data_IF_041949681135
#
_entry.id   IF_041949681135
#
_cell.length_a   1.000
_cell.length_b   1.000
_cell.length_c   1.000
_cell.angle_alpha   90.00
_cell.angle_beta   90.00
_cell.angle_gamma   90.00
#
_symmetry.space_group_name_H-M   'P 1'
#
loop_
_entity.id
_entity.type
_entity.pdbx_description
1 polymer ?
#
# COMPACT_ATOMS: atom_id res chain seq x y z
N UNK A 1 -15.53 16.79 -15.15
CA UNK A 1 -14.99 15.87 -16.10
C UNK A 1 -15.54 14.67 -16.26
N UNK A 2 -15.95 14.25 -16.92
CA UNK A 2 -17.19 13.03 -17.36
C UNK A 2 -16.35 11.73 -16.50
N UNK A 3 -16.98 10.91 -15.54
CA UNK A 3 -16.94 9.64 -14.48
C UNK A 3 -16.55 8.31 -15.99
N UNK A 4 -17.19 8.73 -17.09
CA UNK A 4 -16.70 7.62 -17.67
C UNK A 4 -15.05 7.73 -18.40
N UNK A 5 -14.71 9.27 -18.57
CA UNK A 5 -13.72 9.27 -19.07
C UNK A 5 -12.87 9.17 -17.94
N UNK A 6 -12.61 9.52 -16.89
CA UNK A 6 -12.15 9.53 -15.71
C UNK A 6 -11.56 7.89 -15.33
N UNK A 7 -12.58 6.94 -15.46
CA UNK A 7 -12.47 5.74 -15.13
C UNK A 7 -11.40 5.05 -16.78
N UNK A 8 -12.26 5.56 -17.94
CA UNK A 8 -10.93 5.18 -19.04
C UNK A 8 -9.87 5.71 -19.02
N UNK A 9 -9.36 6.16 -18.79
CA UNK A 9 -7.91 7.18 -18.33
C UNK A 9 -7.27 6.09 -17.23
N UNK A 10 -7.93 6.50 -16.34
CA UNK A 10 -7.59 5.45 -14.43
C UNK A 10 -7.13 3.79 -15.39
N UNK A 11 -8.09 3.52 -15.94
CA UNK A 11 -7.61 2.17 -16.60
C UNK A 11 -6.68 2.03 -17.75
N UNK A 12 -6.62 3.08 -18.66
CA UNK A 12 -5.71 2.78 -19.95
C UNK A 12 -3.88 3.13 -19.03
N UNK A 13 -4.22 4.29 -17.82
CA UNK A 13 -2.72 5.02 -17.01
C UNK A 13 -2.57 3.28 -16.26
N UNK A 14 -3.24 2.71 -15.99
CA UNK A 14 -3.31 1.39 -15.02
C UNK A 14 -2.88 0.25 -15.88
N UNK A 15 -3.28 -0.03 -17.43
CA UNK A 15 -2.72 -1.05 -18.13
C UNK A 15 -1.09 -0.65 -18.98
N UNK A 16 -1.09 1.00 -18.68
CA UNK A 16 0.61 1.51 -19.49
C UNK A 16 1.48 0.85 -18.32
N UNK A 17 0.87 1.42 -16.85
CA UNK A 17 2.26 0.78 -15.56
C UNK A 17 2.11 -0.83 -15.42
N UNK A 18 1.06 -1.40 -16.42
CA UNK A 18 1.27 -2.70 -15.86
C UNK A 18 1.86 -3.43 -17.22
N UNK A 19 1.74 -3.14 -18.17
CA UNK A 19 2.76 -3.29 -19.44
C UNK A 19 4.45 -2.58 -19.06
N UNK A 20 4.50 -1.38 -18.92
CA UNK A 20 6.07 -0.80 -18.36
C UNK A 20 6.73 -1.53 -17.35
N UNK A 21 5.94 -2.09 -16.04
CA UNK A 21 6.61 -3.01 -15.42
C UNK A 21 7.00 -4.42 -15.69
N UNK A 22 6.30 -4.65 -16.67
CA UNK A 22 6.95 -6.20 -17.34
C UNK A 22 7.73 -5.86 -18.09
N UNK A 23 7.57 -4.65 -18.75
CA UNK A 23 8.83 -4.61 -19.96
C UNK A 23 10.45 -4.38 -19.19
N UNK A 24 9.70 -3.64 -18.10
CA UNK A 24 11.21 -2.79 -17.51
C UNK A 24 12.24 -4.12 -16.20
N UNK A 25 10.87 -5.13 -16.26
CA UNK A 25 12.03 -6.04 -15.63
C UNK A 25 12.15 -7.56 -16.32
N UNK A 26 11.59 -7.68 -17.25
CA UNK A 26 11.69 -8.08 -18.58
C UNK A 26 13.27 -7.81 -18.63
N UNK A 27 14.13 -6.72 -18.98
CA UNK A 27 15.07 -6.11 -19.76
C UNK A 27 16.15 -5.93 -17.92
N UNK A 28 15.55 -6.01 -17.05
CA UNK A 28 16.07 -5.96 -15.68
C UNK A 28 16.44 -4.27 -15.61
N UNK A 29 15.56 -3.72 -16.15
CA UNK A 29 15.84 -1.99 -15.76
C UNK A 29 15.44 -1.47 -14.82
N UNK A 30 14.48 -2.15 -14.24
CA UNK A 30 13.71 -1.88 -12.66
C UNK A 30 14.58 -0.96 -12.07
N UNK A 31 15.81 -2.01 -11.34
CA UNK A 31 16.90 -1.76 -10.81
C UNK A 31 17.55 -0.62 -10.91
N UNK A 32 17.84 -0.23 -12.30
CA UNK A 32 18.61 0.28 -12.62
C UNK A 32 18.08 2.05 -12.67
N UNK A 33 16.54 1.75 -12.64
CA UNK A 33 15.60 3.23 -12.50
C UNK A 33 15.31 3.78 -11.11
N UNK A 34 15.70 2.50 -10.49
CA UNK A 34 15.40 2.58 -8.76
C UNK A 34 16.82 3.11 -8.15
N UNK A 35 17.64 3.66 -8.81
CA UNK A 35 19.02 4.73 -8.32
C UNK A 35 18.57 5.33 -7.32
N UNK A 36 18.82 5.53 -5.77
CA UNK A 36 18.28 6.07 -4.65
C UNK A 36 19.62 6.95 -4.86
N UNK A 37 19.46 8.36 -5.27
CA UNK A 37 20.80 9.34 -4.77
C UNK A 37 20.44 10.21 -3.72
N UNK A 38 19.46 10.01 -3.01
CA UNK A 38 18.76 10.14 -1.70
C UNK A 38 20.18 10.21 -0.55
N UNK A 39 20.46 11.43 0.12
CA UNK A 39 21.49 10.90 1.53
C UNK A 39 20.40 10.85 2.69
N UNK A 40 19.36 10.89 2.18
CA UNK A 40 18.12 10.62 3.47
C UNK A 40 18.43 9.44 3.92
N UNK A 41 18.12 9.45 5.56
CA UNK A 41 18.37 8.31 6.65
C UNK A 41 16.71 7.34 6.26
N UNK A 42 17.23 6.26 6.41
CA UNK A 42 15.74 5.39 6.06
C UNK A 42 15.68 4.10 7.04
N UNK A 43 14.95 4.20 7.64
CA UNK A 43 14.49 3.34 8.75
C UNK A 43 13.63 2.63 8.34
N UNK A 44 13.97 0.93 8.57
CA UNK A 44 13.04 0.01 8.15
C UNK A 44 11.69 -0.17 8.65
N UNK A 45 11.14 -1.06 8.01
CA UNK A 45 9.41 -1.46 8.66
C UNK A 45 9.71 -2.24 10.28
N UNK A 46 8.94 -2.13 11.17
CA UNK A 46 9.70 -3.12 12.30
C UNK A 46 8.25 -3.85 12.14
N UNK A 47 8.89 -4.99 11.90
CA UNK A 47 8.38 -6.66 11.94
C UNK A 47 7.06 -6.80 12.83
N UNK A 48 7.77 -6.38 14.06
CA UNK A 48 7.05 -6.86 15.30
C UNK A 48 5.77 -6.42 15.88
N UNK A 49 5.83 -4.65 15.07
CA UNK A 49 4.36 -4.11 15.48
C UNK A 49 3.89 -4.28 14.00
N UNK A 50 4.27 -4.72 13.23
CA UNK A 50 3.38 -5.18 11.76
C UNK A 50 2.36 -5.99 11.92
N UNK A 51 1.22 -5.87 10.89
CA UNK A 51 -0.23 -6.77 10.44
C UNK A 51 0.06 -6.57 9.27
N UNK A 52 -0.64 -7.24 8.96
CA UNK A 52 -0.74 -8.02 7.33
C UNK A 52 -2.43 -7.94 6.95
N UNK A 53 -2.60 -7.70 5.93
CA UNK A 53 -3.94 -7.24 5.28
C UNK A 53 -3.54 -7.94 3.40
N UNK A 54 -4.37 -8.84 3.10
CA UNK A 54 -4.50 -9.56 1.70
C UNK A 54 -5.79 -8.75 1.46
N UNK A 55 -5.32 -7.92 0.03
CA UNK A 55 -6.03 -7.42 -0.59
C UNK A 55 -6.51 -8.22 -2.09
N UNK A 56 -7.64 -8.74 -2.43
CA UNK A 56 -8.17 -9.74 -3.25
C UNK A 56 -9.07 -9.15 -3.77
N UNK A 57 -9.38 -9.37 -5.52
CA UNK A 57 -10.13 -9.01 -6.23
C UNK A 57 -11.25 -10.06 -6.35
N UNK A 58 -12.85 -9.71 -5.65
CA UNK A 58 -13.84 -10.77 -6.04
C UNK A 58 -14.03 -11.53 -7.35
N UNK A 59 -14.36 -12.69 -7.27
CA UNK A 59 -13.99 -13.85 -8.26
C UNK A 59 -15.38 -13.21 -9.34
N UNK A 60 -16.35 -13.27 -8.33
CA UNK A 60 -18.13 -13.10 -9.06
C UNK A 60 -18.09 -11.80 -9.66
N UNK A 61 -17.88 -10.63 -8.88
CA UNK A 61 -17.40 -8.70 -9.43
C UNK A 61 -16.23 -8.17 -9.38
N UNK A 62 -15.20 -8.72 -10.32
CA UNK A 62 -13.76 -8.48 -10.17
C UNK A 62 -13.82 -7.07 -10.60
N UNK A 63 -14.90 -6.54 -11.23
CA UNK A 63 -14.74 -4.49 -11.70
C UNK A 63 -15.57 -3.92 -10.28
N UNK A 64 -16.16 -4.84 -9.54
CA UNK A 64 -16.49 -3.47 -8.65
C UNK A 64 -16.47 -3.89 -7.16
N UNK A 65 -15.97 -5.14 -6.61
CA UNK A 65 -15.83 -5.62 -5.46
C UNK A 65 -14.12 -6.22 -5.15
N UNK A 66 -13.63 -5.88 -4.73
CA UNK A 66 -12.36 -6.12 -3.13
C UNK A 66 -12.39 -6.34 -1.76
N UNK A 67 -12.24 -7.44 -1.95
CA UNK A 67 -12.02 -7.74 -0.61
C UNK A 67 -10.37 -8.00 0.27
N UNK A 68 -10.69 -7.39 1.57
CA UNK A 68 -9.84 -7.49 2.44
C UNK A 68 -9.76 -8.22 3.77
N UNK A 69 -8.51 -9.18 3.67
CA UNK A 69 -8.39 -10.19 4.76
C UNK A 69 -7.49 -9.82 5.51
N UNK A 70 -7.29 -10.12 7.17
CA UNK A 70 -6.19 -9.95 8.38
C UNK A 70 -5.70 -11.13 7.65
N UNK A 71 -4.89 -11.00 8.57
CA UNK A 71 -3.42 -12.39 8.55
C UNK A 71 -4.15 -13.40 9.13
N UNK A 72 -5.23 -13.71 10.05
CA UNK A 72 -6.17 -14.90 10.16
C UNK A 72 -7.20 -15.57 9.13
N UNK A 73 -6.97 -14.65 8.11
CA UNK A 73 -8.13 -15.10 6.97
C UNK A 73 -9.58 -14.39 6.98
N UNK A 74 -10.07 -14.24 7.76
CA UNK A 74 -10.85 -13.19 8.21
C UNK A 74 -11.39 -11.98 7.08
N UNK A 75 -12.54 -12.34 6.74
CA UNK A 75 -12.57 -10.79 6.01
C UNK A 75 -13.17 -9.55 6.67
N UNK A 76 -12.06 -8.44 7.17
CA UNK A 76 -12.32 -7.01 7.52
C UNK A 76 -12.40 -6.04 6.90
N UNK A 77 -12.42 -6.19 5.63
CA UNK A 77 -12.51 -4.83 4.76
C UNK A 77 -13.42 -4.81 3.75
N UNK A 78 -13.84 -4.15 2.85
CA UNK A 78 -14.28 -4.62 1.19
C UNK A 78 -14.13 -3.21 0.58
N UNK A 79 -13.29 -2.98 -0.41
CA UNK A 79 -13.44 -2.00 -1.23
C UNK A 79 -14.81 -2.00 -2.57
N UNK A 80 -15.95 -1.45 -2.47
CA UNK A 80 -16.88 -1.10 -3.42
C UNK A 80 -16.79 -0.11 -4.15
N UNK A 81 -17.76 -0.57 -5.68
CA UNK A 81 -18.46 1.23 -6.46
C UNK A 81 -19.13 0.16 -6.80
N UNK A 82 -20.01 1.66 -7.44
CA UNK A 82 -21.43 1.57 -7.98
C UNK A 82 -21.37 0.88 -9.38
N UNK A 83 -20.55 0.98 -10.00
CA UNK A 83 -20.10 0.72 -11.22
C UNK A 83 -19.02 0.43 -11.94
N UNK A 84 -18.74 -0.12 -12.97
CA UNK A 84 -17.30 0.04 -13.55
C UNK A 84 -16.53 1.31 -13.61
N UNK A 85 -17.71 2.04 -14.15
CA UNK A 85 -16.99 2.77 -14.89
C UNK A 85 -17.13 4.14 -13.62
N UNK A 86 -17.53 3.89 -12.80
CA UNK A 86 -17.34 5.01 -11.25
C UNK A 86 -15.97 5.52 -10.90
N UNK A 87 -15.43 6.21 -10.37
CA UNK A 87 -14.49 6.52 -10.27
C UNK A 87 -14.17 6.68 -8.76
N UNK A 88 -15.31 6.55 -7.94
CA UNK A 88 -15.76 6.52 -6.98
C UNK A 88 -15.76 4.73 -5.99
N UNK A 89 -14.74 5.12 -5.49
CA UNK A 89 -15.31 3.81 -4.54
C UNK A 89 -15.13 3.77 -2.89
N UNK A 90 -15.94 2.85 -2.47
CA UNK A 90 -16.09 2.74 -1.00
C UNK A 90 -15.11 1.82 0.00
N UNK A 91 -15.14 2.00 1.50
CA UNK A 91 -14.28 1.34 1.76
C UNK A 91 -15.69 1.16 3.00
N UNK A 92 -16.00 -0.42 2.92
CA UNK A 92 -16.31 -0.72 3.92
C UNK A 92 -15.97 -2.22 4.90
N UNK A 93 -16.49 -1.07 6.49
CA UNK A 93 -15.90 -2.36 7.33
C UNK A 93 -16.81 -3.62 6.79
N UNK A 94 -16.51 -4.95 7.65
CA UNK A 94 -17.49 -6.18 7.93
C UNK A 94 -17.35 -6.80 9.46
N UNK A 95 -18.51 -7.14 10.24
CA UNK A 95 -19.64 -7.31 9.43
C UNK A 95 -20.36 -6.52 9.16
N UNK A 96 -20.16 -5.14 9.66
CA UNK A 96 -21.36 -4.41 10.06
C UNK A 96 -21.67 -3.46 8.64
N UNK A 97 -21.00 -3.43 7.73
CA UNK A 97 -20.87 -3.03 6.08
C UNK A 97 -21.03 -1.43 6.44
N UNK A 98 -20.46 -0.82 7.56
CA UNK A 98 -20.20 0.44 7.41
C UNK A 98 -19.38 1.07 6.79
N UNK A 99 -19.89 2.67 5.97
CA UNK A 99 -18.42 3.48 5.20
C UNK A 99 -17.85 3.70 5.82
N UNK A 100 -16.34 3.24 6.05
CA UNK A 100 -15.15 4.11 6.62
C UNK A 100 -15.01 5.27 5.65
N UNK A 101 -14.66 4.84 4.24
CA UNK A 101 -14.22 6.04 3.45
C UNK A 101 -14.51 5.71 2.36
N UNK A 102 -14.16 7.03 1.62
CA UNK A 102 -14.99 7.33 0.34
C UNK A 102 -13.44 7.76 -0.58
N UNK A 103 -13.43 6.98 -1.35
CA UNK A 103 -11.77 7.25 -2.18
C UNK A 103 -12.39 7.54 -3.52
N UNK A 104 -11.59 8.47 -4.10
CA UNK A 104 -12.11 9.05 -5.58
C UNK A 104 -10.31 8.88 -6.20
N UNK A 105 -10.75 7.89 -6.95
CA UNK A 105 -9.31 7.04 -8.33
C UNK A 105 -9.32 8.14 -9.55
N UNK A 106 -9.05 8.90 -9.74
CA UNK A 106 -8.51 9.61 -10.81
C UNK A 106 -7.04 9.82 -11.66
N UNK A 107 -7.35 10.09 -12.26
CA UNK A 107 -5.99 10.30 -13.10
C UNK A 107 -4.71 11.57 -12.82
N UNK A 108 -5.84 13.08 -12.45
CA UNK A 108 -5.23 14.43 -11.82
C UNK A 108 -5.47 13.95 -10.59
N UNK A 109 -7.34 14.04 -10.35
CA UNK A 109 -7.75 13.92 -8.91
C UNK A 109 -7.55 12.97 -8.23
N UNK A 110 -7.08 12.63 -7.16
CA UNK A 110 -7.16 11.45 -6.22
C UNK A 110 -7.37 12.14 -4.90
N UNK A 111 -8.55 11.37 -4.27
CA UNK A 111 -8.88 11.83 -3.10
C UNK A 111 -9.11 10.63 -1.89
N UNK A 112 -9.79 10.89 -0.43
CA UNK A 112 -9.82 10.25 0.37
C UNK A 112 -10.63 10.96 1.27
N UNK A 113 -11.96 10.51 1.32
CA UNK A 113 -12.64 10.99 2.33
C UNK A 113 -12.91 9.62 3.75
N UNK A 114 -12.32 10.58 4.78
CA UNK A 114 -12.66 9.38 5.64
C UNK A 114 -14.06 9.58 6.95
N UNK A 115 -14.70 8.53 7.21
CA UNK A 115 -15.85 9.24 7.47
C UNK A 115 -16.19 8.89 9.21
N UNK A 116 -15.18 8.01 9.39
CA UNK A 116 -15.32 7.48 10.79
C UNK A 116 -14.21 8.25 11.86
N UNK A 117 -13.64 9.75 11.25
CA UNK A 117 -12.35 10.11 11.41
C UNK A 117 -12.60 11.77 11.42
N UNK A 118 -12.89 12.32 12.76
CA UNK A 118 -13.40 13.77 13.03
C UNK A 118 -12.21 14.30 12.19
N UNK A 119 -11.02 14.18 12.69
CA UNK A 119 -9.90 14.96 12.70
C UNK A 119 -9.28 14.83 11.42
N UNK A 120 -9.64 14.19 10.29
CA UNK A 120 -9.47 14.05 8.99
C UNK A 120 -10.00 13.53 7.90
N UNK A 121 -11.06 14.59 7.80
CA UNK A 121 -12.04 14.08 6.84
C UNK A 121 -11.95 14.09 5.44
N UNK A 122 -10.84 14.67 4.59
CA UNK A 122 -10.23 14.93 3.83
C UNK A 122 -8.98 15.01 3.56
N UNK A 123 -8.39 14.13 2.15
CA UNK A 123 -6.79 14.33 2.04
C UNK A 123 -6.74 13.70 0.25
N UNK A 124 -6.24 15.09 -0.15
CA UNK A 124 -5.74 14.64 -1.70
C UNK A 124 -4.43 14.11 -1.54
N UNK A 125 -4.72 13.20 -2.64
CA UNK A 125 -3.21 12.64 -2.99
C UNK A 125 -2.38 13.04 -4.14
N UNK A 126 -1.31 13.65 -4.41
CA UNK A 126 -1.24 14.09 -5.03
C UNK A 126 0.17 13.70 -5.54
N UNK A 127 0.97 13.76 -6.88
CA UNK A 127 1.61 13.34 -7.68
C UNK A 127 3.20 13.90 -7.19
N UNK A 128 4.26 13.67 -6.39
CA UNK A 128 5.40 14.40 -6.19
C UNK A 128 6.57 14.03 -6.61
N UNK A 129 7.57 14.85 -7.11
CA UNK A 129 8.87 14.34 -7.69
C UNK A 129 9.79 14.35 -7.35
N UNK A 130 10.44 13.40 -6.49
CA UNK A 130 11.81 13.70 -5.82
C UNK A 130 12.82 13.42 -6.27
N UNK A 131 14.19 13.23 -5.90
CA UNK A 131 15.41 12.54 -6.28
C UNK A 131 15.52 11.69 -6.64
N UNK A 132 14.51 10.79 -5.56
CA UNK A 132 14.56 9.16 -5.35
C UNK A 132 13.68 8.83 -6.54
N UNK A 133 13.03 9.55 -7.30
CA UNK A 133 11.92 8.89 -8.39
C UNK A 133 10.48 9.62 -7.99
N UNK A 134 9.27 8.60 -8.68
CA UNK A 134 7.81 9.37 -8.61
C UNK A 134 7.32 9.01 -7.22
N UNK A 135 6.42 9.46 -6.72
CA UNK A 135 5.97 9.28 -5.54
C UNK A 135 4.49 9.80 -5.28
N UNK A 136 3.68 8.94 -4.44
CA UNK A 136 2.13 9.42 -4.30
C UNK A 136 2.10 9.79 -2.44
N UNK A 137 1.76 11.31 -2.83
CA UNK A 137 2.09 11.66 -1.33
C UNK A 137 0.85 12.30 -0.86
N UNK A 138 0.50 12.83 0.56
CA UNK A 138 -0.09 13.23 1.43
C UNK A 138 0.12 13.44 2.46
N UNK A 139 -0.61 14.70 3.32
CA UNK A 139 -0.08 14.73 4.65
C UNK A 139 -1.12 14.45 5.22
N UNK A 140 -0.73 14.33 6.99
CA UNK A 140 -1.96 14.09 8.04
C UNK A 140 -1.89 15.26 9.00
N UNK A 141 -2.47 14.61 10.07
CA UNK A 141 -2.56 15.94 11.11
C UNK A 141 -1.68 16.18 11.74
N UNK A 142 -0.68 15.34 11.67
CA UNK A 142 1.09 15.72 12.34
C UNK A 142 1.89 16.23 11.54
N UNK A 143 1.40 17.00 10.64
CA UNK A 143 2.15 17.80 9.73
C UNK A 143 3.30 17.21 9.12
N UNK A 144 2.95 15.82 9.41
CA UNK A 144 4.26 15.04 8.48
C UNK A 144 3.54 14.31 7.07
N UNK A 145 4.68 14.40 6.34
CA UNK A 145 4.73 14.25 4.82
C UNK A 145 4.16 12.84 4.48
N UNK A 146 3.88 11.93 4.35
CA UNK A 146 3.50 10.37 4.07
C UNK A 146 3.30 10.26 2.31
N UNK A 147 4.31 9.21 1.87
CA UNK A 147 4.93 9.06 0.61
C UNK A 147 4.92 7.73 0.16
N UNK A 148 4.27 6.86 -0.80
CA UNK A 148 4.36 5.49 -1.43
C UNK A 148 5.51 5.79 -2.17
N UNK A 149 6.55 4.72 -2.46
CA UNK A 149 7.92 4.68 -2.86
C UNK A 149 7.25 4.11 -4.42
N UNK A 150 8.19 4.08 -5.29
CA UNK A 150 8.32 3.78 -6.72
C UNK A 150 7.59 2.23 -6.68
N UNK A 151 7.77 1.69 -8.17
CA UNK A 151 7.37 0.25 -8.52
C UNK A 151 8.40 -0.99 -7.67
N UNK A 152 9.60 -0.74 -8.11
CA UNK A 152 10.36 -1.61 -6.83
C UNK A 152 10.26 -1.86 -5.48
N UNK A 153 9.89 -0.70 -4.44
CA UNK A 153 10.11 -1.22 -3.39
C UNK A 153 8.37 -0.97 -2.30
N UNK A 154 7.88 0.08 -3.01
CA UNK A 154 6.03 0.13 -3.22
C UNK A 154 6.03 0.41 -1.40
N UNK A 155 7.13 0.95 -0.54
CA UNK A 155 6.52 1.22 0.35
C UNK A 155 6.29 2.46 1.18
N UNK A 156 5.33 2.36 2.18
CA UNK A 156 4.87 4.29 2.29
C UNK A 156 5.85 4.50 3.99
N UNK A 157 6.68 5.48 3.41
CA UNK A 157 7.85 6.39 4.43
C UNK A 157 6.88 7.66 4.71
N UNK A 158 6.92 7.68 5.89
CA UNK A 158 6.58 9.56 6.59
C UNK A 158 7.77 9.36 6.97
N UNK A 159 7.98 10.91 5.84
CA UNK A 159 9.29 11.77 5.91
C UNK A 159 8.96 12.90 7.02
N UNK A 160 10.51 13.00 7.55
CA UNK A 160 10.43 13.89 8.56
C UNK A 160 11.53 15.44 7.67
N UNK A 161 11.35 16.40 7.47
CA UNK A 161 12.19 17.53 6.84
C UNK A 161 11.99 16.92 5.38
N UNK A 162 11.08 16.88 4.52
CA UNK A 162 11.39 16.48 3.60
C UNK A 162 12.16 17.53 2.47
N UNK A 163 12.90 17.48 1.17
CA UNK A 163 13.90 17.92 0.67
C UNK A 163 15.29 18.54 1.67
N UNK A 164 15.45 18.14 3.27
CA UNK A 164 16.45 18.56 3.96
C UNK A 164 17.95 17.47 3.17
N UNK A 165 18.07 17.20 2.38
CA UNK A 165 19.23 16.04 2.22
C UNK A 165 19.49 14.76 3.55
N UNK A 166 20.47 15.54 3.87
CA UNK A 166 21.08 14.69 4.56
C UNK A 166 20.16 14.47 6.17
N UNK A 167 19.45 15.77 6.51
CA UNK A 167 18.59 16.05 7.65
C UNK A 167 17.30 15.14 7.24
N UNK A 168 16.98 14.90 6.08
CA UNK A 168 15.78 13.95 5.92
C UNK A 168 15.78 12.49 6.34
N UNK A 169 14.84 12.18 7.41
CA UNK A 169 14.63 10.79 7.71
C UNK A 169 13.46 10.38 7.38
N UNK A 170 13.11 8.97 7.13
CA UNK A 170 12.37 8.81 6.43
C UNK A 170 12.04 7.16 6.67
N UNK A 171 10.68 7.43 7.49
CA UNK A 171 9.96 6.12 8.11
C UNK A 171 9.37 5.20 7.30
N UNK A 172 9.71 3.98 6.87
CA UNK A 172 8.96 3.22 6.52
C UNK A 172 7.78 2.35 7.45
N UNK A 173 6.50 2.96 7.20
CA UNK A 173 5.20 2.74 8.10
C UNK A 173 4.77 1.50 7.50
N UNK A 174 4.84 1.41 6.03
CA UNK A 174 3.98 0.31 5.34
C UNK A 174 4.43 -0.20 4.35
N UNK A 175 4.54 -1.25 3.79
CA UNK A 175 4.77 -2.20 2.57
C UNK A 175 3.96 -2.95 1.67
N UNK A 176 3.64 -2.51 0.30
CA UNK A 176 2.80 -3.19 -0.61
C UNK A 176 3.61 -4.57 -1.22
N UNK A 177 3.91 -5.74 -0.97
CA UNK A 177 3.60 -6.91 -2.04
C UNK A 177 2.92 -7.44 -2.99
N UNK A 178 3.19 -7.25 -4.54
CA UNK A 178 1.83 -7.56 -5.38
C UNK A 178 2.47 -9.48 -5.11
N UNK A 179 1.32 -10.33 -4.90
CA UNK A 179 1.29 -11.44 -4.72
C UNK A 179 0.97 -12.13 -6.14
N UNK A 180 0.25 -11.77 -7.09
CA UNK A 180 0.18 -12.61 -8.52
C UNK A 180 -0.43 -11.16 -9.44
N UNK A 181 1.12 -11.71 -10.74
CA UNK A 181 1.04 -10.68 -12.14
C UNK A 181 -0.85 -10.73 -12.55
N UNK A 182 -0.75 -9.69 -13.01
CA UNK A 182 -1.72 -9.59 -13.88
C UNK A 182 -3.04 -9.69 -13.50
N UNK A 183 -3.35 -9.60 -11.27
CA UNK A 183 -4.63 -9.98 -10.89
C UNK A 183 -4.21 -8.43 -9.80
N UNK A 184 -5.36 -8.28 -9.35
CA UNK A 184 -5.43 -7.12 -7.78
C UNK A 184 -5.27 -7.85 -6.96
N UNK A 185 -4.63 -8.56 -6.26
CA UNK A 185 -3.87 -9.59 -5.00
C UNK A 185 -2.10 -8.96 -4.94
N UNK A 186 -2.28 -8.29 -3.58
CA UNK A 186 -1.53 -8.06 -2.68
C UNK A 186 -1.63 -8.25 -1.67
N UNK A 187 -0.93 -7.94 -0.45
CA UNK A 187 -0.32 -8.27 0.38
C UNK A 187 0.09 -6.60 0.99
N UNK A 188 -0.89 -6.25 1.83
CA UNK A 188 0.28 -4.77 2.70
C UNK A 188 0.50 -4.91 4.14
N UNK A 189 1.60 -5.05 4.37
CA UNK A 189 2.49 -5.15 5.83
C UNK A 189 1.95 -3.43 6.34
N UNK A 190 1.06 -3.54 7.49
CA UNK A 190 1.80 -1.86 8.16
C UNK A 190 1.85 -1.93 9.55
N UNK A 191 2.46 -1.08 10.00
CA UNK A 191 2.90 -0.89 11.20
C UNK A 191 2.00 0.19 12.05
N UNK A 192 1.08 -0.60 12.76
CA UNK A 192 -0.10 -0.64 13.43
C UNK A 192 0.26 1.17 14.40
N UNK A 193 1.46 1.31 15.06
CA UNK A 193 2.05 1.86 15.64
C UNK A 193 2.43 3.17 15.05
N UNK A 194 2.77 3.35 14.07
CA UNK A 194 2.78 4.67 13.42
C UNK A 194 2.06 4.92 12.60
N UNK A 195 1.11 4.29 11.77
CA UNK A 195 0.00 4.62 10.95
C UNK A 195 -1.19 3.86 11.04
N UNK A 196 -2.16 4.66 10.66
CA UNK A 196 -3.41 3.96 11.05
C UNK A 196 -3.69 2.74 9.44
N UNK A 197 -4.21 1.56 9.69
CA UNK A 197 -3.96 0.68 8.87
C UNK A 197 -5.07 0.96 7.86
N UNK A 198 -6.16 2.07 7.91
CA UNK A 198 -7.44 2.03 6.91
C UNK A 198 -6.13 3.62 6.09
N UNK A 199 -5.32 3.90 6.68
CA UNK A 199 -5.21 5.04 5.59
C UNK A 199 -4.24 4.64 4.85
N UNK A 200 -3.33 3.79 5.60
CA UNK A 200 -2.36 2.87 4.51
C UNK A 200 -3.46 1.78 3.58
N UNK A 201 -3.78 1.28 4.04
CA UNK A 201 -5.08 0.50 3.53
C UNK A 201 -5.64 1.39 1.50
N UNK A 202 -6.16 2.32 2.27
CA UNK A 202 -6.53 3.18 1.23
C UNK A 202 -5.86 3.99 0.26
N UNK A 203 -4.49 4.63 0.91
CA UNK A 203 -3.32 4.79 0.00
C UNK A 203 -2.79 3.75 -0.81
N UNK A 204 -2.71 2.70 -0.64
CA UNK A 204 -2.13 1.99 -1.38
C UNK A 204 -2.96 1.14 -2.79
N UNK A 205 -4.05 0.98 -2.19
CA UNK A 205 -5.05 0.76 -3.03
C UNK A 205 -5.52 1.68 -4.46
N UNK A 206 -5.47 3.04 -3.92
CA UNK A 206 -5.50 3.99 -4.87
C UNK A 206 -4.36 4.02 -5.63
N UNK A 207 -2.99 3.91 -4.98
CA UNK A 207 -1.35 3.77 -5.85
C UNK A 207 -1.28 2.37 -6.27
N UNK A 208 -2.32 1.24 -6.09
CA UNK A 208 -1.90 0.51 -7.10
C UNK A 208 -2.69 0.61 -8.71
N UNK A 209 -3.83 1.63 -8.36
CA UNK A 209 -4.15 2.15 -9.88
C UNK A 209 -3.69 2.90 -10.38
N UNK A 210 -2.60 3.75 -9.57
CA UNK A 210 -2.05 5.15 -10.30
C UNK A 210 -0.75 5.14 -10.28
N UNK A 211 -0.10 4.29 -9.80
CA UNK A 211 1.97 4.50 -9.63
C UNK A 211 1.92 3.13 -10.00
N UNK A 212 1.99 1.88 -9.60
CA UNK A 212 2.44 0.74 -9.61
C UNK A 212 1.77 -0.10 -10.78
N UNK A 213 0.34 -0.50 -10.61
CA UNK A 213 -0.19 -1.36 -11.70
C UNK A 213 0.29 -3.00 -11.21
N UNK A 214 -0.21 -3.68 -11.75
CA UNK A 214 -0.38 -5.52 -11.75
C UNK A 214 0.37 -5.78 -12.42
N UNK A 215 1.79 -5.54 -12.76
CA UNK A 215 2.67 -5.63 -14.14
C UNK A 215 3.82 -6.55 -13.43
N UNK A 216 4.07 -6.17 -12.13
CA UNK A 216 5.37 -6.50 -11.35
C UNK A 216 5.84 -8.17 -11.50
N UNK A 217 6.52 -9.32 -11.39
CA UNK A 217 7.05 -10.49 -11.76
C UNK A 217 7.04 -10.59 -9.91
N UNK A 218 6.24 -11.69 -9.75
CA UNK A 218 5.80 -11.98 -8.08
C UNK A 218 6.52 -13.34 -7.67
N UNK A 219 7.69 -13.42 -7.13
CA UNK A 219 8.74 -14.17 -6.48
C UNK A 219 7.28 -15.55 -5.71
N UNK A 220 7.48 -16.69 -6.34
CA UNK A 220 6.68 -17.79 -5.63
C UNK A 220 6.84 -17.66 -4.42
N UNK A 221 7.85 -16.89 -3.44
CA UNK A 221 8.03 -16.83 -1.65
C UNK A 221 6.45 -15.95 -1.71
N UNK A 222 5.09 -17.31 -0.61
CA UNK A 222 4.14 -16.69 -0.60
C UNK A 222 4.20 -15.51 0.93
N UNK A 223 3.13 -15.70 1.37
CA UNK A 223 2.62 -14.79 2.14
C UNK A 223 4.00 -14.05 3.25
N UNK A 224 4.23 -12.93 3.30
CA UNK A 224 5.49 -12.79 4.39
C UNK A 224 4.89 -13.26 5.40
N UNK A 225 6.05 -13.58 6.28
CA UNK A 225 6.13 -14.65 8.03
C UNK A 225 5.84 -13.60 8.56
N UNK A 226 4.94 -13.00 9.47
CA UNK A 226 4.94 -12.31 11.20
C UNK A 226 4.98 -13.13 12.20
N UNK A 227 6.03 -13.05 12.84
CA UNK A 227 6.69 -13.70 13.59
C UNK A 227 5.37 -13.47 14.83
N UNK A 228 4.65 -14.72 15.77
CA UNK A 228 3.63 -14.28 16.63
C UNK A 228 4.32 -13.97 17.80
N UNK A 229 3.36 -12.92 18.19
CA UNK A 229 4.12 -11.95 19.65
C UNK A 229 4.06 -12.71 20.71
N UNK A 230 3.55 -14.08 20.86
CA UNK A 230 3.91 -15.03 21.23
C UNK A 230 4.78 -15.94 21.84
N UNK A 231 5.99 -15.84 20.36
CA UNK A 231 7.42 -16.65 20.49
C UNK A 231 8.07 -15.49 21.52
N UNK A 232 7.90 -15.82 22.62
CA UNK A 232 8.76 -15.37 24.33
C UNK A 232 9.22 -16.85 24.17
N UNK A 233 10.73 -16.62 23.65
CA UNK A 233 11.60 -18.19 24.28
C UNK A 233 11.13 -19.16 24.13
N UNK A 234 11.59 -19.75 23.74
CA UNK A 234 12.14 -21.21 23.32
C UNK A 234 13.76 -20.77 24.09
N UNK A 235 13.31 -20.80 25.85
CA UNK A 235 14.88 -20.49 26.03
C UNK A 235 15.33 -21.93 25.92
N UNK A 236 16.87 -21.91 25.16
CA UNK A 236 17.43 -22.93 24.98
C UNK A 236 17.44 -23.68 26.50
N UNK A 237 16.83 -25.15 25.80
CA UNK A 237 17.69 -26.24 26.85
C UNK A 237 18.91 -26.27 27.09
N UNK A 238 19.25 -25.64 28.46
CA UNK A 238 20.94 -25.91 29.12
C UNK A 238 21.14 -27.55 28.96
N UNK A 239 21.82 -28.08 28.36
CA UNK A 239 22.24 -29.52 28.27
C UNK A 239 22.59 -29.75 30.10
N UNK A 240 23.37 -28.59 30.88
CA UNK A 240 23.44 -29.09 32.31
C UNK A 240 22.12 -29.34 33.17
N UNK A 241 20.63 -29.19 32.72
CA UNK A 241 19.92 -29.95 33.23
C UNK A 241 19.44 -31.47 32.54
N UNK A 242 20.29 -32.43 32.34
CA UNK A 242 20.67 -33.06 31.54
C UNK A 242 20.96 -34.63 32.37
N UNK A 243 21.42 -34.19 33.78
CA UNK A 243 22.93 -34.53 34.35
C UNK A 243 22.27 -34.93 35.93
N UNK A 244 21.40 -34.42 36.35
CA UNK A 244 20.93 -34.82 37.62
C UNK A 244 20.28 -36.19 37.99
#
# INVERSE_FOLDING_TARGET
MNNILQTTTVRGLTTSLTLGSVVLESFNLAEVLDLNFSNASITPLNPSSSIVFFVRQDRKDKNRTVKVFNGNGDQVYSFERLSTFNPIWRMLNYPQRQELATLKIGLIDRSINFHNKSDFNHRSIFADWGINGRYRSFYLNDGCKYSWTSSSTKCLEKVINPNGGLEEKRFRVAKVKLMRQFKLDFEVLVDNKNIDPEIALATAFISMFTQWGVGSFTDTVGPTYIPDKTTKRLETINEEDLQK
#
